data_IF_434726918513
#
_entry.id   IF_434726918513
#
_cell.length_a   1.000
_cell.length_b   1.000
_cell.length_c   1.000
_cell.angle_alpha   90.00
_cell.angle_beta   90.00
_cell.angle_gamma   90.00
#
_symmetry.space_group_name_H-M   'P 1'
#
loop_
_entity.id
_entity.type
_entity.pdbx_description
1 polymer ?
#
# COMPACT_ATOMS: atom_id res chain seq x y z
N UNK A 1 5.41 21.93 -1.97
CA UNK A 1 5.62 23.00 -0.65
C UNK A 1 5.30 22.33 0.09
N UNK A 2 6.16 21.77 1.32
CA UNK A 2 6.46 20.53 1.79
C UNK A 2 6.03 21.12 3.24
N UNK A 3 4.53 21.33 3.76
CA UNK A 3 4.00 22.63 4.67
C UNK A 3 3.35 22.01 5.80
N UNK A 4 4.28 20.64 6.42
CA UNK A 4 3.96 20.13 7.81
C UNK A 4 4.90 21.06 8.57
N UNK A 5 4.56 21.63 9.21
CA UNK A 5 4.74 22.06 10.43
C UNK A 5 5.18 20.96 11.14
N UNK A 6 6.42 21.00 12.10
CA UNK A 6 7.47 19.85 12.83
C UNK A 6 6.29 19.78 14.18
N UNK A 7 6.04 18.43 14.05
CA UNK A 7 5.26 18.22 15.18
C UNK A 7 3.63 18.32 15.07
N UNK A 8 2.99 18.76 13.84
CA UNK A 8 1.63 18.64 14.01
C UNK A 8 0.96 17.70 13.08
N UNK A 9 0.11 16.99 13.57
CA UNK A 9 -0.49 15.50 12.29
C UNK A 9 -1.74 16.33 11.35
N UNK A 10 -1.71 15.90 10.41
CA UNK A 10 -2.79 16.37 9.28
C UNK A 10 -2.09 17.77 8.58
N UNK A 11 -2.86 17.88 6.96
CA UNK A 11 -2.35 18.77 6.01
C UNK A 11 -3.08 20.33 6.55
N UNK A 12 -1.97 21.59 5.73
CA UNK A 12 -2.59 22.75 6.00
C UNK A 12 -4.47 22.61 5.10
N UNK A 13 -4.71 21.84 4.22
CA UNK A 13 -5.69 21.66 3.65
C UNK A 13 -6.91 21.34 4.77
N UNK A 14 -6.26 20.30 5.70
CA UNK A 14 -7.39 19.59 6.83
C UNK A 14 -7.97 20.33 7.70
N UNK A 15 -6.18 20.98 8.25
CA UNK A 15 -6.55 22.31 9.14
C UNK A 15 -7.39 23.46 8.78
N UNK A 16 -6.94 24.00 7.40
CA UNK A 16 -7.91 25.19 6.80
C UNK A 16 -9.54 24.67 6.96
N UNK A 17 -10.13 23.25 6.31
CA UNK A 17 -11.14 23.23 6.29
C UNK A 17 -11.87 22.45 7.64
N UNK A 18 -10.90 22.14 8.92
CA UNK A 18 -11.67 22.06 10.19
C UNK A 18 -11.81 22.93 10.86
N UNK A 19 -11.14 24.06 10.35
CA UNK A 19 -11.38 25.61 10.97
C UNK A 19 -13.08 26.00 10.39
N UNK A 20 -12.83 25.65 9.28
CA UNK A 20 -14.04 26.45 8.85
C UNK A 20 -15.42 25.52 8.60
N UNK A 21 -15.36 24.18 8.98
CA UNK A 21 -16.56 23.47 9.50
C UNK A 21 -16.44 23.51 10.97
N UNK A 22 -15.94 24.25 11.84
CA UNK A 22 -15.87 24.39 13.32
C UNK A 22 -15.42 22.58 13.77
N UNK A 23 -14.38 22.35 13.10
CA UNK A 23 -14.03 20.72 13.66
C UNK A 23 -12.90 20.39 14.48
N UNK A 24 -12.25 21.59 14.22
CA UNK A 24 -11.02 21.63 15.39
C UNK A 24 -10.37 20.63 16.93
N UNK A 25 -11.39 21.03 17.32
CA UNK A 25 -11.64 20.19 18.61
C UNK A 25 -11.66 18.87 18.43
N UNK A 26 -12.65 18.41 17.37
CA UNK A 26 -12.79 16.92 17.07
C UNK A 26 -11.66 16.36 16.60
N UNK A 27 -11.27 17.09 15.69
CA UNK A 27 -9.28 16.58 15.25
C UNK A 27 -8.59 16.66 15.94
N UNK A 28 -7.91 17.35 16.64
CA UNK A 28 -7.30 17.66 17.90
C UNK A 28 -7.88 16.17 18.29
N UNK A 29 -8.49 15.74 19.16
CA UNK A 29 -9.13 14.81 20.09
C UNK A 29 -8.66 13.53 19.11
N UNK A 30 -9.22 13.23 17.69
CA UNK A 30 -8.49 12.15 17.08
C UNK A 30 -7.32 11.94 16.89
N UNK A 31 -6.34 13.11 16.45
CA UNK A 31 -4.77 12.98 16.34
C UNK A 31 -4.03 12.45 17.66
N UNK A 32 -4.30 13.32 18.94
CA UNK A 32 -3.95 13.59 20.28
C UNK A 32 -4.33 11.36 20.82
N UNK A 33 -5.25 10.78 20.81
CA UNK A 33 -5.77 10.25 20.90
C UNK A 33 -5.33 8.49 19.90
N UNK A 34 -5.81 8.39 18.90
CA UNK A 34 -5.82 7.66 17.67
C UNK A 34 -4.41 7.72 16.58
N UNK A 35 -3.98 8.27 16.66
CA UNK A 35 -3.15 8.95 15.86
C UNK A 35 -1.46 8.15 16.44
N UNK A 36 -0.78 6.83 16.23
CA UNK A 36 0.40 6.48 16.46
C UNK A 36 1.62 7.13 15.81
N UNK A 37 2.38 7.34 16.29
CA UNK A 37 3.75 7.57 15.35
C UNK A 37 4.52 6.19 15.08
N UNK A 38 4.38 5.10 15.66
CA UNK A 38 4.42 3.62 15.14
C UNK A 38 3.46 2.73 15.65
N UNK A 39 3.83 1.26 14.84
CA UNK A 39 2.87 0.17 15.08
C UNK A 39 2.47 -0.33 16.86
N UNK A 40 1.45 -0.08 17.39
CA UNK A 40 1.07 -1.03 18.58
C UNK A 40 1.30 -2.59 18.31
N UNK A 41 1.15 -3.01 19.34
CA UNK A 41 1.16 -4.64 19.67
C UNK A 41 0.34 -5.09 18.46
N UNK A 42 -0.80 -4.53 19.34
CA UNK A 42 -2.31 -4.99 18.41
C UNK A 42 -2.66 -4.64 17.08
N UNK A 43 -1.59 -3.73 16.15
CA UNK A 43 -1.59 -3.14 15.00
C UNK A 43 -0.73 -4.03 14.08
N UNK A 44 0.42 -4.64 14.83
CA UNK A 44 1.32 -5.62 14.65
C UNK A 44 0.59 -7.33 14.25
N UNK A 45 -0.30 -7.56 14.96
CA UNK A 45 -0.63 -8.72 15.36
C UNK A 45 -2.03 -9.04 14.17
N UNK A 46 -2.65 -7.20 14.08
CA UNK A 46 -3.57 -7.01 13.17
C UNK A 46 -2.77 -7.44 11.74
N UNK A 47 -2.24 -6.66 11.29
CA UNK A 47 -1.04 -6.42 10.02
C UNK A 47 -0.83 -8.05 9.60
N UNK A 48 -0.24 -8.96 10.85
CA UNK A 48 0.53 -10.31 10.65
C UNK A 48 -1.02 -11.36 9.79
N UNK A 49 -2.31 -10.83 10.04
CA UNK A 49 -3.18 -11.93 10.30
C UNK A 49 -3.98 -11.19 8.53
N UNK A 50 -3.52 -10.23 8.28
CA UNK A 50 -4.30 -9.68 6.84
C UNK A 50 -3.93 -10.75 5.84
N UNK A 51 -4.73 -10.98 4.84
CA UNK A 51 -4.49 -11.35 3.55
C UNK A 51 -4.74 -10.75 1.92
N UNK A 52 -4.79 -9.03 2.49
CA UNK A 52 -5.01 -8.20 1.42
C UNK A 52 -4.58 -6.93 2.27
N UNK A 53 -4.08 -5.83 1.18
CA UNK A 53 -3.78 -4.51 1.84
C UNK A 53 -4.06 -3.73 0.36
N UNK A 54 -4.80 -2.64 0.56
CA UNK A 54 -4.96 -1.46 -0.32
C UNK A 54 -3.83 -0.04 0.34
N UNK A 55 -3.14 -0.03 -1.13
CA UNK A 55 -2.14 1.00 -1.25
C UNK A 55 -2.33 2.04 -1.94
N UNK A 56 -2.03 3.24 -1.68
CA UNK A 56 -2.08 4.81 -2.14
C UNK A 56 -0.76 5.00 -2.24
N UNK A 57 -0.30 5.62 -3.24
CA UNK A 57 0.77 6.63 -4.29
C UNK A 57 0.55 7.71 -5.23
N UNK A 58 1.72 8.59 -4.54
CA UNK A 58 1.68 9.40 -5.93
C UNK A 58 2.99 9.99 -6.77
N UNK A 59 3.06 10.08 -7.63
CA UNK A 59 3.90 10.69 -8.65
C UNK A 59 4.49 12.39 -8.05
N UNK A 60 6.00 12.25 -8.26
CA UNK A 60 6.49 14.19 -8.12
C UNK A 60 5.53 14.88 -8.71
N UNK A 61 4.40 14.72 -9.50
CA UNK A 61 3.11 15.72 -9.62
C UNK A 61 1.96 15.49 -9.23
N UNK A 62 2.04 14.61 -8.27
CA UNK A 62 0.74 14.49 -7.12
C UNK A 62 -0.61 13.36 -7.97
N UNK A 63 -0.09 12.70 -9.07
CA UNK A 63 -1.11 11.78 -9.71
C UNK A 63 -1.30 10.34 -9.13
N UNK A 64 -2.12 10.33 -8.76
CA UNK A 64 -2.70 9.20 -7.61
C UNK A 64 -2.86 7.74 -8.52
N UNK A 65 -2.02 6.70 -7.72
CA UNK A 65 -2.49 5.13 -8.13
C UNK A 65 -2.59 4.99 -6.87
N UNK A 66 -3.75 3.77 -6.91
CA UNK A 66 -4.02 2.70 -6.20
C UNK A 66 -3.87 1.69 -6.14
N UNK A 67 -3.32 0.80 -5.64
CA UNK A 67 -2.61 -0.66 -5.57
C UNK A 67 -4.04 -1.54 -4.85
N UNK A 68 -3.50 -2.67 -5.12
CA UNK A 68 -4.31 -4.13 -4.26
C UNK A 68 -3.01 -5.21 -4.20
N UNK A 69 -2.44 -5.46 -3.29
CA UNK A 69 -2.02 -6.80 -2.90
C UNK A 69 -2.62 -8.07 -2.06
N UNK A 70 -2.70 -9.08 -2.18
CA UNK A 70 -3.31 -10.13 -1.80
C UNK A 70 -2.25 -10.92 -1.62
N UNK A 71 -2.06 -11.91 -0.95
CA UNK A 71 -0.98 -12.98 -0.31
C UNK A 71 -1.35 -13.37 1.03
N UNK A 72 -0.82 -14.88 1.42
CA UNK A 72 -1.02 -15.65 2.61
C UNK A 72 -1.05 -14.88 3.72
N UNK A 73 -1.57 -15.02 5.15
CA UNK A 73 -1.70 -14.30 6.03
C UNK A 73 0.29 -14.13 6.72
N UNK A 74 0.19 -13.23 6.49
CA UNK A 74 1.77 -12.10 7.19
C UNK A 74 2.72 -12.23 5.69
N UNK A 75 2.02 -12.18 4.55
CA UNK A 75 2.91 -11.43 3.61
C UNK A 75 3.01 -10.07 3.27
N UNK A 76 2.58 -9.21 3.99
CA UNK A 76 3.18 -8.07 4.78
C UNK A 76 3.09 -8.01 6.11
N UNK A 77 5.27 -8.52 6.28
CA UNK A 77 5.74 -8.77 7.38
C UNK A 77 5.86 -7.34 8.19
N UNK A 78 5.59 -7.47 9.18
CA UNK A 78 6.20 -6.67 10.42
C UNK A 78 7.45 -6.75 10.74
N UNK A 79 8.51 -5.78 10.26
CA UNK A 79 9.74 -6.11 10.97
C UNK A 79 9.91 -5.19 12.54
N UNK A 80 9.46 -4.43 12.78
CA UNK A 80 9.47 -3.77 14.00
C UNK A 80 8.22 -3.15 13.68
N UNK A 81 8.44 -1.92 15.36
CA UNK A 81 6.96 -1.06 15.53
C UNK A 81 7.20 0.03 14.34
N UNK A 82 8.21 0.29 13.51
CA UNK A 82 8.53 1.20 12.56
C UNK A 82 8.52 1.20 11.25
N UNK A 83 8.35 -0.32 10.77
CA UNK A 83 8.66 -0.84 10.14
C UNK A 83 7.94 -1.63 9.07
N UNK A 84 7.42 -1.67 7.72
CA UNK A 84 6.57 -2.77 7.21
C UNK A 84 7.72 -3.22 6.41
N UNK A 85 7.04 -4.57 5.84
CA UNK A 85 7.74 -4.98 4.47
C UNK A 85 6.81 -5.60 4.16
N UNK A 86 6.54 -5.67 2.18
CA UNK A 86 6.19 -7.09 1.46
C UNK A 86 6.98 -6.66 -0.21
N UNK A 87 6.71 -8.16 -0.25
CA UNK A 87 7.00 -8.31 -1.77
C UNK A 87 6.26 -8.08 -2.76
N UNK A 88 7.02 -7.73 -3.89
CA UNK A 88 6.21 -7.27 -5.31
C UNK A 88 7.06 -8.39 -6.22
N UNK A 89 6.05 -8.93 -6.80
CA UNK A 89 6.14 -10.35 -8.00
C UNK A 89 5.98 -9.41 -9.43
N UNK A 90 6.56 -10.03 -10.20
CA UNK A 90 6.38 -10.01 -11.21
C UNK A 90 4.82 -9.99 -12.04
N UNK A 91 4.80 -8.73 -12.60
CA UNK A 91 3.29 -8.30 -12.98
C UNK A 91 2.93 -7.86 -14.63
N UNK A 92 2.22 -6.90 -15.13
CA UNK A 92 2.13 -6.45 -16.26
C UNK A 92 3.15 -5.44 -17.03
N UNK A 93 3.99 -5.10 -16.40
CA UNK A 93 5.42 -3.56 -16.63
C UNK A 93 5.02 -3.03 -16.44
N UNK A 94 3.75 -2.20 -15.51
CA UNK A 94 3.60 -0.92 -15.89
C UNK A 94 4.37 -0.31 -14.33
N UNK A 95 4.49 -1.04 -13.63
CA UNK A 95 4.89 -0.71 -12.30
C UNK A 95 4.74 0.64 -11.44
N UNK A 96 2.92 1.14 -11.62
CA UNK A 96 2.78 2.38 -11.49
C UNK A 96 3.24 2.57 -9.95
N UNK A 97 2.97 2.14 -9.15
CA UNK A 97 2.90 2.17 -7.52
C UNK A 97 4.67 2.39 -7.55
N UNK A 98 5.33 1.75 -7.56
CA UNK A 98 6.76 1.50 -7.47
C UNK A 98 7.62 3.09 -8.27
N UNK A 99 7.45 3.33 -9.37
CA UNK A 99 7.56 4.17 -10.15
C UNK A 99 7.15 5.48 -9.13
N UNK A 100 6.32 5.43 -8.55
CA UNK A 100 5.92 6.75 -7.93
C UNK A 100 6.38 6.61 -6.67
N UNK A 101 6.59 5.59 -5.86
CA UNK A 101 7.46 5.45 -4.66
C UNK A 101 9.43 5.77 -5.38
N UNK A 102 9.55 6.01 -6.19
CA UNK A 102 11.28 6.53 -6.62
C UNK A 102 11.20 7.77 -7.15
N UNK A 103 10.33 8.61 -6.86
CA UNK A 103 10.10 10.03 -7.14
C UNK A 103 9.24 10.60 -6.10
N UNK A 104 8.72 9.88 -5.50
CA UNK A 104 7.58 10.18 -3.95
C UNK A 104 7.54 9.15 -3.57
N UNK A 105 8.48 9.14 -1.78
CA UNK A 105 8.37 8.20 -1.15
C UNK A 105 7.33 8.01 -0.56
N UNK A 106 5.91 9.13 -0.47
CA UNK A 106 4.71 8.90 0.29
C UNK A 106 4.15 7.62 -0.25
N UNK A 107 3.91 7.22 1.01
CA UNK A 107 2.47 6.10 0.39
C UNK A 107 1.78 5.77 1.84
N UNK A 108 0.55 5.18 1.07
CA UNK A 108 -0.90 4.86 2.16
C UNK A 108 -0.88 3.60 2.16
N UNK A 109 -0.95 2.76 3.63
CA UNK A 109 -1.68 1.83 3.65
C UNK A 109 -2.78 1.38 4.06
N UNK A 110 -3.92 0.81 3.71
CA UNK A 110 -5.00 0.86 4.73
C UNK A 110 -5.12 -1.15 4.49
N UNK A 111 -5.53 -1.58 5.38
CA UNK A 111 -5.45 -2.88 5.71
C UNK A 111 -7.12 -2.65 6.35
N UNK A 112 -7.86 -3.58 5.84
CA UNK A 112 -9.68 -4.17 6.19
C UNK A 112 -9.86 -5.54 6.76
N UNK A 113 -10.45 -5.23 7.36
CA UNK A 113 -11.00 -6.54 8.65
C UNK A 113 -12.40 -6.59 7.90
N UNK A 114 -12.80 -7.50 6.87
CA UNK A 114 -14.10 -7.44 6.82
C UNK A 114 -15.04 -9.04 7.61
N UNK A 115 -14.25 -9.10 8.18
CA UNK A 115 -14.76 -10.92 8.96
C UNK A 115 -15.00 -10.47 10.18
N UNK A 116 -14.22 -10.17 11.16
CA UNK A 116 -14.33 -10.61 12.79
C UNK A 116 -14.37 -9.27 13.43
N UNK A 117 -13.57 -8.48 12.99
CA UNK A 117 -13.41 -6.93 14.08
C UNK A 117 -13.82 -6.09 13.52
N UNK A 118 -13.99 -6.05 11.88
CA UNK A 118 -14.39 -4.73 11.38
C UNK A 118 -14.19 -3.10 10.80
N UNK A 119 -12.19 -3.53 11.35
CA UNK A 119 -11.68 -2.58 11.55
C UNK A 119 -11.04 -2.26 10.49
N UNK A 120 -10.17 -0.92 9.92
CA UNK A 120 -9.84 -0.45 9.11
C UNK A 120 -8.41 0.68 9.67
N UNK A 121 -7.20 -0.01 9.60
CA UNK A 121 -6.29 -0.01 9.82
C UNK A 121 -5.31 0.96 8.64
N UNK A 122 -5.17 1.89 9.18
CA UNK A 122 -4.08 2.93 8.39
C UNK A 122 -2.95 3.25 8.58
N UNK A 123 -1.78 2.89 7.95
CA UNK A 123 -0.50 3.24 7.74
C UNK A 123 0.01 4.07 7.08
N UNK A 124 0.47 5.59 7.17
CA UNK A 124 1.32 6.05 6.37
C UNK A 124 2.52 6.39 6.50
N UNK A 125 3.63 6.35 5.55
CA UNK A 125 4.82 6.63 5.42
C UNK A 125 5.71 6.56 4.65
N UNK A 126 6.78 6.65 4.76
CA UNK A 126 8.01 6.19 3.40
C UNK A 126 8.47 5.05 3.20
N UNK A 127 7.81 5.10 1.90
CA UNK A 127 8.55 3.85 1.19
C UNK A 127 9.62 3.63 0.36
N UNK A 128 10.58 2.99 0.68
CA UNK A 128 11.49 2.52 -0.74
C UNK A 128 11.62 1.62 -0.95
N UNK A 129 12.03 0.92 -2.49
CA UNK A 129 12.29 -0.03 -2.77
C UNK A 129 13.64 -1.15 -2.85
N UNK A 130 13.94 -2.33 -2.63
CA UNK A 130 14.89 -2.97 -1.81
C UNK A 130 14.75 -4.30 -2.57
N UNK A 131 16.06 -4.31 -3.14
CA UNK A 131 16.24 -5.87 -3.84
C UNK A 131 16.45 -6.95 -3.20
N UNK A 132 16.11 -8.42 -4.24
CA UNK A 132 15.55 -9.44 -2.64
C UNK A 132 16.99 -9.92 -1.91
N UNK A 133 17.99 -10.10 -2.86
CA UNK A 133 18.87 -10.62 -1.84
C UNK A 133 19.62 -9.54 -0.92
N UNK A 134 19.74 -8.54 -1.39
CA UNK A 134 20.00 -7.67 -0.15
C UNK A 134 18.60 -7.69 1.27
N UNK A 135 17.62 -7.85 0.65
CA UNK A 135 16.58 -7.73 1.71
C UNK A 135 16.60 -9.60 2.77
N UNK A 136 16.71 -10.29 1.80
CA UNK A 136 17.37 -11.60 2.18
C UNK A 136 18.46 -12.04 3.67
N UNK A 137 19.76 -10.98 3.03
CA UNK A 137 21.13 -10.52 3.77
C UNK A 137 20.32 -10.04 5.42
N UNK A 138 19.42 -9.36 5.34
CA UNK A 138 19.27 -8.35 6.28
C UNK A 138 18.68 -9.29 7.36
N UNK A 139 16.92 -9.47 6.63
CA UNK A 139 16.20 -10.59 7.16
C UNK A 139 16.16 -11.75 6.24
N UNK A 140 17.12 -12.46 6.63
CA UNK A 140 16.90 -14.33 6.32
C UNK A 140 15.75 -14.99 6.59
N UNK A 141 15.32 -14.76 7.88
CA UNK A 141 13.68 -15.34 7.77
C UNK A 141 12.61 -14.76 7.03
N UNK A 142 12.71 -14.13 6.41
CA UNK A 142 11.38 -13.48 5.68
C UNK A 142 11.23 -14.92 4.93
N UNK A 143 9.62 -14.61 4.07
CA UNK A 143 8.90 -15.55 4.41
C UNK A 143 9.24 -15.97 2.79
N UNK A 144 9.58 -17.00 2.36
CA UNK A 144 9.94 -17.77 1.01
C UNK A 144 8.32 -17.77 0.30
N UNK A 145 7.88 -17.46 -0.41
CA UNK A 145 6.50 -17.30 -0.89
C UNK A 145 5.97 -18.89 -1.59
N UNK A 146 5.56 -19.77 -1.40
CA UNK A 146 5.48 -20.47 -1.83
C UNK A 146 3.95 -20.87 -3.07
N UNK A 147 3.46 -19.57 -2.59
CA UNK A 147 1.93 -19.67 -3.77
C UNK A 147 2.65 -19.43 -5.35
N UNK A 148 2.93 -20.89 -6.17
CA UNK A 148 2.98 -20.75 -7.10
C UNK A 148 5.17 -20.70 -7.69
N UNK A 149 5.37 -20.58 -6.84
CA UNK A 149 7.28 -20.51 -6.55
C UNK A 149 7.54 -19.32 -7.38
N UNK A 150 7.16 -17.90 -7.07
CA UNK A 150 7.23 -17.09 -7.29
C UNK A 150 8.52 -16.49 -6.48
N UNK A 151 9.15 -15.92 -6.99
CA UNK A 151 10.62 -14.78 -6.72
C UNK A 151 10.33 -13.89 -6.67
N UNK A 152 10.37 -12.70 -4.98
CA UNK A 152 9.97 -11.43 -5.67
C UNK A 152 11.07 -10.85 -6.44
N UNK A 153 10.35 -9.79 -7.26
CA UNK A 153 11.36 -9.12 -8.27
C UNK A 153 11.80 -7.90 -6.96
N UNK A 154 11.34 -7.17 -6.31
CA UNK A 154 11.78 -6.23 -5.47
C UNK A 154 10.86 -6.49 -4.13
N UNK A 155 11.22 -5.58 -3.30
CA UNK A 155 10.62 -5.43 -1.89
C UNK A 155 10.70 -4.07 -1.89
N UNK A 156 9.11 -3.78 -0.74
CA UNK A 156 9.17 -2.48 -0.71
C UNK A 156 9.21 -2.42 0.85
N UNK A 157 9.57 -1.83 1.59
CA UNK A 157 10.30 -1.16 3.08
C UNK A 157 9.07 0.00 3.68
N UNK A 158 7.90 0.37 4.03
CA UNK A 158 7.26 1.25 4.58
C UNK A 158 7.97 1.44 5.96
N UNK A 159 8.30 2.87 5.87
CA UNK A 159 8.71 3.39 7.32
C UNK A 159 7.19 4.00 8.06
N UNK A 160 7.21 3.69 9.00
CA UNK A 160 5.86 4.49 9.52
C UNK A 160 6.08 5.83 10.39
N UNK A 161 5.25 7.08 9.47
CA UNK A 161 4.96 8.30 10.41
C UNK A 161 4.02 7.95 11.34
N UNK A 162 3.02 7.53 10.52
CA UNK A 162 1.51 7.21 11.40
C UNK A 162 0.85 6.10 11.25
N UNK A 163 -0.16 5.57 12.10
CA UNK A 163 -1.03 4.72 11.99
C UNK A 163 -1.96 4.69 12.92
N UNK A 164 -3.19 4.65 12.83
CA UNK A 164 -4.65 4.97 13.32
C UNK A 164 -5.61 3.92 12.57
N UNK A 165 -6.50 3.59 13.72
CA UNK A 165 -7.68 2.78 13.02
C UNK A 165 -8.88 4.25 13.17
N UNK A 166 -9.72 3.50 11.99
CA UNK A 166 -10.87 4.31 11.43
C UNK A 166 -11.61 3.20 10.17
N UNK A 167 -12.89 4.11 10.12
CA UNK A 167 -13.88 3.48 9.21
C UNK A 167 -14.73 2.16 10.43
N UNK A 168 -14.45 1.69 10.91
CA UNK A 168 -14.59 0.63 11.83
C UNK A 168 -16.50 0.57 12.00
N UNK A 169 -17.28 2.14 11.59
CA UNK A 169 -19.04 1.76 11.58
C UNK A 169 -19.27 1.31 10.51
N UNK A 170 -18.71 1.76 9.29
CA UNK A 170 -19.32 1.75 8.12
C UNK A 170 -18.50 0.53 7.04
N UNK A 171 -17.56 -0.60 7.92
CA UNK A 171 -16.88 -1.80 6.75
C UNK A 171 -18.01 -2.86 6.79
N UNK A 172 -18.37 -3.01 5.86
CA UNK A 172 -19.43 -4.53 5.95
C UNK A 172 -18.92 -5.60 6.61
N UNK A 173 -19.77 -6.29 6.53
CA UNK A 173 -19.53 -7.99 7.27
C UNK A 173 -19.40 -8.54 5.66
N UNK A 174 -18.56 -9.56 5.38
CA UNK A 174 -18.46 -10.21 4.13
C UNK A 174 -17.88 -11.68 4.97
N UNK A 175 -18.85 -12.37 4.13
CA UNK A 175 -18.32 -14.03 4.53
C UNK A 175 -17.22 -14.59 3.43
N UNK A 176 -16.01 -15.37 3.49
CA UNK A 176 -15.73 -16.05 3.19
C UNK A 176 -15.99 -16.86 1.74
N UNK A 177 -16.25 -16.56 0.73
CA UNK A 177 -16.66 -17.87 -0.61
C UNK A 177 -15.69 -18.09 -1.21
N UNK A 178 -16.02 -19.64 -1.55
CA UNK A 178 -15.23 -20.40 -2.17
C UNK A 178 -15.08 -19.62 -3.92
N UNK A 179 -14.07 -19.05 -4.36
CA UNK A 179 -13.91 -18.84 -5.73
C UNK A 179 -14.97 -19.37 -6.79
N UNK A 180 -15.42 -19.22 -7.22
CA UNK A 180 -16.19 -19.76 -8.29
C UNK A 180 -15.73 -20.89 -9.46
N UNK A 181 -16.06 -21.71 -9.50
CA UNK A 181 -15.29 -22.53 -10.46
C UNK A 181 -15.86 -22.38 -12.06
N UNK A 182 -15.21 -21.59 -13.04
CA UNK A 182 -15.95 -21.14 -14.05
C UNK A 182 -16.47 -19.23 -13.63
N UNK A 183 -16.06 -18.51 -14.84
CA UNK A 183 -16.10 -17.33 -14.55
C UNK A 183 -17.75 -17.40 -15.10
N UNK A 184 -18.77 -17.05 -14.48
CA UNK A 184 -20.05 -17.22 -15.03
C UNK A 184 -19.91 -16.40 -16.35
N UNK A 185 -20.87 -16.96 -17.33
CA UNK A 185 -21.14 -16.79 -18.89
C UNK A 185 -21.51 -15.06 -18.89
N UNK A 186 -22.11 -14.82 -17.90
CA UNK A 186 -22.20 -13.39 -17.82
C UNK A 186 -21.36 -12.56 -17.53
N UNK A 187 -20.01 -12.91 -16.97
CA UNK A 187 -19.00 -12.16 -16.65
C UNK A 187 -18.31 -11.23 -17.64
N UNK A 188 -18.40 -9.42 -17.69
CA UNK A 188 -17.72 -9.01 -18.85
C UNK A 188 -16.49 -9.72 -18.98
N UNK A 189 -15.63 -9.32 -19.91
CA UNK A 189 -14.57 -9.75 -20.00
C UNK A 189 -13.65 -8.64 -19.70
N UNK A 190 -12.16 -8.76 -19.16
CA UNK A 190 -11.20 -7.44 -18.43
C UNK A 190 -11.03 -6.53 -19.84
N UNK A 191 -11.04 -6.81 -21.05
CA UNK A 191 -11.23 -6.27 -22.28
C UNK A 191 -12.29 -5.38 -22.47
N UNK A 192 -13.58 -5.73 -21.96
CA UNK A 192 -14.28 -4.82 -22.44
C UNK A 192 -14.71 -3.55 -21.40
N UNK A 193 -14.02 -3.49 -20.61
CA UNK A 193 -13.98 -2.54 -19.74
C UNK A 193 -13.08 -1.00 -20.76
N UNK A 194 -12.54 -1.32 -21.75
CA UNK A 194 -11.21 -0.76 -22.71
C UNK A 194 -11.79 -0.31 -23.72
N UNK A 195 -11.10 0.67 -24.38
CA UNK A 195 -11.71 1.52 -25.82
C UNK A 195 -10.39 0.81 -26.67
N UNK A 196 -11.16 -0.16 -28.04
CA UNK A 196 -10.17 -0.89 -28.65
C UNK A 196 -9.31 0.05 -28.79
N UNK A 197 -7.90 -0.25 -29.60
CA UNK A 197 -6.30 0.63 -29.50
C UNK A 197 -6.73 0.74 -30.71
N UNK A 198 -6.31 2.18 -31.02
CA UNK A 198 -6.01 2.94 -32.04
C UNK A 198 -4.98 2.51 -32.97
N UNK A 199 -5.40 2.08 -34.27
CA UNK A 199 -4.46 1.36 -34.80
C UNK A 199 -2.75 1.41 -35.55
N UNK A 200 -2.50 2.72 -34.52
CA UNK A 200 -0.90 3.10 -34.41
C UNK A 200 -0.01 2.97 -33.43
N UNK A 201 0.31 1.39 -33.20
CA UNK A 201 1.30 1.60 -31.86
C UNK A 201 1.95 0.29 -32.69
N UNK A 202 2.49 0.09 -33.80
CA UNK A 202 3.00 -1.11 -34.34
C UNK A 202 4.54 -0.56 -34.41
N UNK A 203 5.36 0.40 -34.06
CA UNK A 203 6.52 0.51 -33.73
C UNK A 203 7.27 -0.12 -33.02
N UNK A 204 8.54 -0.62 -33.24
CA UNK A 204 9.42 -1.38 -32.57
C UNK A 204 9.69 -0.96 -31.75
N UNK A 205 10.00 -1.10 -30.29
CA UNK A 205 10.34 -0.83 -29.23
C UNK A 205 11.74 -1.28 -28.63
N UNK A 206 12.66 -0.25 -29.31
CA UNK A 206 14.33 -1.14 -28.80
C UNK A 206 14.51 -0.86 -27.36
N UNK A 207 14.86 -1.22 -26.69
CA UNK A 207 14.77 -1.26 -25.35
C UNK A 207 16.35 -0.70 -24.63
N UNK A 208 16.54 0.36 -24.47
CA UNK A 208 18.07 0.80 -24.04
C UNK A 208 17.62 0.21 -22.55
N UNK A 209 19.60 0.48 -22.17
CA UNK A 209 20.10 -0.78 -21.21
C UNK A 209 19.69 0.09 -19.99
N UNK A 210 18.96 -1.35 -18.97
CA UNK A 210 18.38 -0.70 -18.30
C UNK A 210 19.43 -0.07 -16.98
N UNK A 211 18.16 1.28 -16.28
CA UNK A 211 19.12 1.98 -15.50
C UNK A 211 19.47 1.13 -13.81
N UNK A 212 20.50 1.58 -13.44
CA UNK A 212 20.31 0.62 -11.95
C UNK A 212 19.67 1.36 -10.81
N UNK A 213 18.62 0.71 -10.13
CA UNK A 213 18.07 1.66 -9.27
C UNK A 213 18.69 2.26 -8.28
N UNK A 214 18.62 3.45 -7.61
CA UNK A 214 19.07 3.96 -6.56
C UNK A 214 19.21 3.22 -5.22
N UNK A 215 20.82 2.72 -4.95
CA UNK A 215 21.15 1.84 -3.88
C UNK A 215 20.58 2.96 -2.36
N UNK A 216 19.92 2.04 -1.59
CA UNK A 216 19.76 3.25 -0.19
C UNK A 216 20.75 3.84 0.24
N UNK A 217 21.04 4.67 1.26
CA UNK A 217 21.98 5.39 1.87
C UNK A 217 21.68 4.47 3.43
#
# INVERSE_FOLDING_TARGET
MNDRPAGRPGSAGERLLQSHLGTADRAATFYDRQVQPRLTDQMRDFVGRQTMVFLSTADAGGNCDTGFRAGPPGFVTVLDEYTLTYPEYRGNGVHAGNGNVLENPHMGMLFVDFTHHHIGLHVNGAAQLVGDAEQRRVYPHLPLDSAHGRQPSVWVHLRVHEAYVQCSKYIPHLEPAPRPRGLGADRPKDSDYFVPPAAAHAESRSHPPAPTLPMGY
#
